data_IF_842728995598
#
_entry.id   IF_842728995598
#
_cell.length_a   1.000
_cell.length_b   1.000
_cell.length_c   1.000
_cell.angle_alpha   90.00
_cell.angle_beta   90.00
_cell.angle_gamma   90.00
#
_symmetry.space_group_name_H-M   'P 1'
#
loop_
_entity.id
_entity.type
_entity.pdbx_description
1 polymer ?
#
# COMPACT_ATOMS: atom_id res chain seq x y z
N UNK A 1 20.29 14.43 -1.55
CA UNK A 1 19.05 14.46 -2.34
C UNK A 1 18.84 12.90 -1.96
N UNK A 2 17.33 12.79 -1.34
CA UNK A 2 16.13 11.66 -1.10
C UNK A 2 16.51 10.57 -1.92
N UNK A 3 16.66 9.86 -1.85
CA UNK A 3 16.68 8.21 -2.62
C UNK A 3 14.73 7.61 -2.24
N UNK A 4 14.41 7.71 -3.54
CA UNK A 4 13.02 7.26 -3.86
C UNK A 4 13.02 5.90 -4.66
N UNK A 5 12.52 4.63 -4.42
CA UNK A 5 12.70 3.74 -4.80
C UNK A 5 11.29 3.02 -5.29
N UNK A 6 10.84 2.95 -6.28
CA UNK A 6 9.32 2.56 -6.92
C UNK A 6 9.52 0.72 -7.03
N UNK A 7 9.01 0.19 -5.79
CA UNK A 7 8.82 -1.16 -6.39
C UNK A 7 7.78 -2.21 -6.21
N UNK A 8 7.21 -2.66 -7.58
CA UNK A 8 6.27 -3.51 -7.50
C UNK A 8 6.42 -4.97 -6.58
N UNK A 9 5.37 -4.66 -5.37
CA UNK A 9 5.38 -6.00 -4.52
C UNK A 9 4.74 -7.31 -4.86
N UNK A 10 4.50 -7.95 -5.15
CA UNK A 10 4.26 -9.45 -5.12
C UNK A 10 3.65 -9.80 -4.00
N UNK A 11 3.00 -10.27 -4.35
CA UNK A 11 1.66 -11.50 -3.71
C UNK A 11 2.41 -11.85 -2.31
N UNK A 12 1.73 -11.77 -0.71
CA UNK A 12 2.57 -12.53 -0.50
C UNK A 12 3.79 -12.11 0.48
N UNK A 13 4.16 -10.65 0.21
CA UNK A 13 5.20 -10.31 0.95
C UNK A 13 4.50 -9.61 1.67
N UNK A 14 5.65 -9.07 3.22
CA UNK A 14 4.89 -8.08 4.02
C UNK A 14 5.70 -7.06 3.85
N UNK A 15 5.05 -5.54 4.06
CA UNK A 15 5.60 -4.37 3.64
C UNK A 15 6.75 -3.78 4.64
N UNK A 16 7.40 -5.03 5.22
CA UNK A 16 8.27 -4.30 6.55
C UNK A 16 9.99 -5.09 5.58
N UNK A 17 11.01 -4.45 6.44
CA UNK A 17 12.39 -5.32 6.13
C UNK A 17 12.13 -6.08 7.41
N UNK A 18 12.45 -5.89 8.79
CA UNK A 18 12.30 -7.00 9.72
C UNK A 18 11.00 -8.17 9.74
N UNK A 19 11.38 -9.23 9.34
CA UNK A 19 10.32 -10.20 10.32
C UNK A 19 10.65 -10.81 11.95
N UNK A 20 9.43 -10.11 12.45
CA UNK A 20 9.50 -10.01 13.98
C UNK A 20 8.57 -11.16 14.30
N UNK A 21 7.79 -12.06 13.62
CA UNK A 21 7.10 -13.63 13.93
C UNK A 21 8.55 -14.39 13.92
N UNK A 22 8.42 -15.26 14.62
CA UNK A 22 9.86 -16.03 15.19
C UNK A 22 9.07 -17.25 14.50
N UNK A 23 7.82 -17.59 14.08
CA UNK A 23 7.57 -18.93 13.81
C UNK A 23 6.53 -18.81 12.29
N UNK A 24 7.17 -19.17 11.14
CA UNK A 24 6.63 -19.34 9.83
C UNK A 24 6.84 -18.30 9.22
N UNK A 25 8.08 -17.47 9.05
CA UNK A 25 8.38 -16.35 8.45
C UNK A 25 7.91 -16.32 6.92
N UNK A 26 7.09 -15.26 6.96
CA UNK A 26 6.58 -14.69 5.85
C UNK A 26 7.81 -14.03 5.01
N UNK A 27 7.47 -13.67 3.71
CA UNK A 27 8.53 -12.83 2.76
C UNK A 27 8.76 -11.31 2.76
N UNK A 28 9.70 -10.94 3.65
CA UNK A 28 9.68 -9.78 3.43
C UNK A 28 10.39 -8.76 2.64
N UNK A 29 10.23 -7.33 2.39
CA UNK A 29 11.21 -6.55 1.39
C UNK A 29 12.79 -7.28 1.29
N UNK A 30 13.42 -7.37 2.23
CA UNK A 30 15.09 -7.52 2.40
C UNK A 30 15.23 -8.48 1.70
N UNK A 31 14.24 -9.49 0.97
CA UNK A 31 14.28 -10.83 -0.10
C UNK A 31 14.46 -10.34 -1.75
N UNK A 32 13.92 -9.02 -1.78
CA UNK A 32 13.70 -7.86 -3.35
C UNK A 32 14.63 -6.84 -2.90
N UNK A 33 15.04 -6.11 -2.44
CA UNK A 33 15.23 -5.11 -1.89
C UNK A 33 16.93 -4.93 -1.09
N UNK A 34 17.86 -4.90 -2.24
CA UNK A 34 19.18 -5.06 -1.45
C UNK A 34 19.93 -3.37 -1.16
N UNK A 35 18.85 -2.53 -0.74
CA UNK A 35 19.27 -1.18 -0.57
C UNK A 35 18.99 -0.69 1.26
N UNK A 36 20.50 -0.77 2.09
CA UNK A 36 20.00 -0.62 3.43
C UNK A 36 19.74 0.99 3.17
N UNK A 37 19.21 1.09 4.89
CA UNK A 37 18.69 2.64 5.18
C UNK A 37 17.14 3.39 4.36
N UNK A 38 16.53 2.16 3.27
CA UNK A 38 15.07 2.81 2.68
C UNK A 38 13.73 1.96 3.64
N UNK A 39 12.80 3.01 3.25
CA UNK A 39 11.85 2.01 4.24
C UNK A 39 10.40 2.39 3.28
N UNK A 40 9.37 1.69 4.07
CA UNK A 40 7.89 1.81 3.20
C UNK A 40 7.35 3.14 3.48
N UNK A 41 7.16 3.75 2.28
CA UNK A 41 6.54 5.31 2.28
C UNK A 41 5.05 4.80 2.17
N UNK A 42 4.44 4.58 3.29
CA UNK A 42 2.98 3.91 3.27
C UNK A 42 3.03 2.44 2.84
N UNK A 43 1.95 1.25 3.35
CA UNK A 43 2.01 -0.13 3.50
C UNK A 43 1.02 -0.82 2.70
N UNK A 44 1.70 -1.41 1.74
CA UNK A 44 0.77 -2.63 1.03
C UNK A 44 0.27 -3.72 2.00
N UNK A 45 -1.02 -4.02 2.06
CA UNK A 45 -1.16 -5.42 2.55
C UNK A 45 -0.79 -6.64 2.32
N UNK A 46 -0.51 -7.81 2.65
CA UNK A 46 0.18 -8.99 2.75
C UNK A 46 -0.30 -9.26 1.60
N UNK A 47 -1.93 -9.43 0.99
CA UNK A 47 -2.47 -10.18 0.05
C UNK A 47 -2.57 -9.11 -0.99
N UNK A 48 -2.22 -7.96 -0.76
CA UNK A 48 -2.65 -6.75 -2.10
C UNK A 48 -0.66 -6.76 -2.70
N UNK A 49 -0.84 -6.16 -4.47
CA UNK A 49 0.23 -6.58 -5.17
C UNK A 49 0.34 -4.52 -5.78
N UNK A 50 1.37 -4.84 -5.57
CA UNK A 50 1.66 -3.18 -6.77
C UNK A 50 2.65 -2.43 -6.68
N UNK A 51 2.33 -1.25 -6.32
CA UNK A 51 3.24 -0.18 -6.34
C UNK A 51 3.29 0.57 -5.00
N UNK A 52 4.58 -0.51 -3.99
CA UNK A 52 4.92 0.54 -3.20
C UNK A 52 6.55 0.92 -2.89
N UNK A 53 6.62 2.19 -2.62
CA UNK A 53 6.98 3.50 -2.30
C UNK A 53 8.27 3.30 -1.62
N UNK A 54 9.48 3.08 -1.59
CA UNK A 54 10.78 3.66 -0.37
C UNK A 54 11.31 4.41 -0.69
N UNK A 55 12.05 5.06 0.44
CA UNK A 55 12.54 6.10 0.67
C UNK A 55 13.45 6.08 1.75
N UNK A 56 14.53 7.16 1.73
CA UNK A 56 15.41 7.09 2.79
C UNK A 56 15.58 8.39 4.20
N UNK A 57 14.34 9.30 3.22
CA UNK A 57 14.07 10.65 3.44
C UNK A 57 12.19 10.88 4.52
N UNK A 58 12.51 10.54 5.81
CA UNK A 58 11.12 10.65 6.81
C UNK A 58 10.66 12.00 6.45
N UNK A 59 10.70 12.71 5.79
CA UNK A 59 10.17 14.41 5.63
C UNK A 59 9.32 14.00 4.43
N UNK A 60 9.60 13.00 3.45
CA UNK A 60 8.96 12.34 2.17
C UNK A 60 8.22 11.45 2.47
N UNK A 61 8.82 10.56 3.37
CA UNK A 61 7.83 9.20 3.73
C UNK A 61 6.71 10.27 4.13
N UNK A 62 7.13 10.95 5.28
CA UNK A 62 5.19 11.40 6.01
C UNK A 62 4.15 12.15 4.73
N UNK A 63 4.95 12.95 3.75
CA UNK A 63 4.18 13.44 2.75
C UNK A 63 3.54 12.45 2.04
N UNK A 64 4.10 11.30 2.05
CA UNK A 64 3.27 10.38 1.37
C UNK A 64 2.29 9.20 1.87
N UNK A 65 2.83 9.44 3.46
CA UNK A 65 2.04 8.16 4.15
C UNK A 65 0.89 8.10 4.68
N UNK A 66 1.14 9.83 5.37
CA UNK A 66 -0.02 10.70 6.58
C UNK A 66 -1.17 11.06 5.74
N UNK A 67 -2.49 10.45 6.39
CA UNK A 67 -3.52 10.92 5.47
C UNK A 67 -3.71 12.05 5.63
N UNK A 68 -3.16 13.16 6.07
CA UNK A 68 -3.29 14.75 5.95
C UNK A 68 -2.95 15.48 4.35
N UNK A 69 -1.91 14.36 3.96
CA UNK A 69 -1.90 14.66 2.47
C UNK A 69 -2.83 14.39 1.23
N UNK A 70 -3.62 13.35 1.70
CA UNK A 70 -4.87 13.09 1.11
C UNK A 70 -4.08 12.23 -0.66
N UNK A 71 -3.10 11.76 -0.70
CA UNK A 71 -2.53 11.74 -2.11
C UNK A 71 -3.10 10.30 -2.62
N UNK A 72 -3.58 10.99 -3.82
CA UNK A 72 -4.76 10.00 -4.71
C UNK A 72 -3.77 8.68 -4.78
N UNK A 73 -4.64 7.38 -5.25
CA UNK A 73 -3.91 6.66 -5.08
C UNK A 73 -4.73 5.54 -5.87
N UNK A 74 -4.71 4.84 -7.43
CA UNK A 74 -5.36 3.76 -7.95
C UNK A 74 -4.69 2.88 -7.79
N UNK A 75 -6.16 2.00 -7.75
CA UNK A 75 -6.03 0.04 -7.95
C UNK A 75 -6.65 -0.55 -9.35
N UNK A 76 -6.06 -1.50 -9.43
CA UNK A 76 -6.69 -2.34 -10.26
C UNK A 76 -7.33 -3.36 -9.43
N UNK A 77 -7.97 -3.54 -9.56
CA UNK A 77 -9.15 -4.59 -8.28
C UNK A 77 -10.04 -5.75 -8.89
N UNK A 78 -9.46 -6.75 -8.90
CA UNK A 78 -10.27 -7.93 -9.77
C UNK A 78 -11.49 -8.67 -8.02
N UNK A 79 -12.90 -8.62 -9.04
CA UNK A 79 -13.88 -8.86 -8.13
C UNK A 79 -14.47 -10.16 -8.61
N UNK A 80 -15.33 -10.75 -7.80
CA UNK A 80 -16.32 -11.82 -8.40
C UNK A 80 -17.30 -11.21 -8.78
N UNK A 81 -17.87 -12.07 -10.31
CA UNK A 81 -18.72 -11.44 -10.72
C UNK A 81 -19.02 -9.88 -11.72
N UNK A 82 -19.98 -9.13 -11.91
CA UNK A 82 -19.87 -8.24 -12.58
C UNK A 82 -20.12 -6.93 -12.06
N UNK A 83 -19.71 -6.12 -11.98
CA UNK A 83 -20.41 -4.91 -10.62
C UNK A 83 -21.39 -4.05 -11.64
N UNK A 84 -22.78 -3.90 -11.47
CA UNK A 84 -23.84 -3.43 -12.42
C UNK A 84 -23.38 -1.75 -12.38
N UNK A 85 -23.72 -0.60 -12.43
CA UNK A 85 -23.58 0.31 -12.78
C UNK A 85 -24.12 1.43 -11.45
N UNK A 86 -25.16 0.67 -10.88
CA UNK A 86 -25.76 1.46 -9.30
C UNK A 86 -24.75 0.92 -8.37
N UNK A 87 -24.07 0.25 -8.65
CA UNK A 87 -22.72 -0.36 -7.56
C UNK A 87 -21.82 0.40 -7.94
N UNK A 88 -21.26 0.80 -9.16
CA UNK A 88 -19.79 1.60 -9.51
C UNK A 88 -20.67 2.92 -8.68
N UNK A 89 -21.68 3.89 -9.40
CA UNK A 89 -22.11 4.96 -8.85
C UNK A 89 -21.95 4.79 -7.27
N UNK A 90 -22.18 3.91 -6.87
CA UNK A 90 -22.42 3.75 -4.70
C UNK A 90 -21.21 4.16 -4.68
N UNK A 91 -20.28 3.21 -5.30
CA UNK A 91 -18.86 3.52 -5.24
C UNK A 91 -18.38 4.68 -5.27
N UNK A 92 -18.03 5.61 -6.50
CA UNK A 92 -18.04 6.90 -7.06
C UNK A 92 -18.52 8.17 -6.08
N UNK A 93 -19.59 7.34 -4.93
CA UNK A 93 -20.16 8.79 -4.26
C UNK A 93 -19.89 8.29 -2.81
N UNK A 94 -18.92 7.23 -3.09
CA UNK A 94 -19.33 6.73 -1.38
C UNK A 94 -19.69 6.17 -0.48
N UNK A 95 -19.19 4.65 -0.21
CA UNK A 95 -20.11 3.92 0.47
C UNK A 95 -19.73 4.10 2.30
N UNK A 96 -20.53 3.65 3.07
CA UNK A 96 -20.55 4.12 4.77
C UNK A 96 -20.04 2.51 5.11
N UNK A 97 -19.24 2.61 5.66
CA UNK A 97 -18.67 1.51 6.74
C UNK A 97 -18.01 1.83 7.72
N UNK A 98 -17.91 0.93 8.72
CA UNK A 98 -17.96 0.87 9.83
C UNK A 98 -17.10 2.20 10.71
N UNK A 99 -16.45 3.08 10.12
CA UNK A 99 -15.29 3.79 10.88
C UNK A 99 -15.74 5.24 9.63
N UNK A 100 -17.37 4.99 9.09
CA UNK A 100 -17.50 6.32 8.63
C UNK A 100 -17.74 6.38 6.99
N UNK A 101 -18.10 7.45 6.06
CA UNK A 101 -17.96 7.24 4.60
C UNK A 101 -17.14 7.57 4.23
N UNK A 102 -17.08 6.57 3.21
CA UNK A 102 -15.49 6.52 2.53
C UNK A 102 -15.62 8.38 1.08
N UNK A 103 -14.79 8.63 0.76
CA UNK A 103 -14.50 9.92 0.18
C UNK A 103 -14.97 9.49 -1.13
N UNK A 104 -16.17 10.10 -1.73
CA UNK A 104 -16.16 10.13 -3.64
C UNK A 104 -14.94 10.68 -3.92
#
# INVERSE_FOLDING_TARGET
MARLILFNKPYGVISQFTDRSAEGARPTLAQYVDVPGVYPAGRLDLDSEGLLLLTDDGRLQARIADPRFKLAKTYLVQVEGEPGDDALAALRNGVRLKDGLCRP
#
